data_IF_420410897236
#
_entry.id   IF_420410897236
#
_cell.length_a   1.000
_cell.length_b   1.000
_cell.length_c   1.000
_cell.angle_alpha   90.00
_cell.angle_beta   90.00
_cell.angle_gamma   90.00
#
_symmetry.space_group_name_H-M   'P 1'
#
loop_
_entity.id
_entity.type
_entity.pdbx_description
1 polymer ?
#
# COMPACT_ATOMS: atom_id res chain seq x y z
N UNK A 1 -3.19 -17.69 19.64
CA UNK A 1 -2.37 -18.16 21.04
C UNK A 1 -0.86 -17.93 20.38
N UNK A 2 -0.25 -17.04 20.52
CA UNK A 2 0.95 -16.78 19.44
C UNK A 2 2.66 -17.60 21.19
N UNK A 3 2.92 -18.39 20.75
CA UNK A 3 4.00 -18.78 21.40
C UNK A 3 5.26 -17.79 21.78
N UNK A 4 5.78 -17.79 23.00
CA UNK A 4 6.46 -16.40 22.87
C UNK A 4 7.33 -17.29 23.20
N UNK A 5 8.79 -16.65 22.43
CA UNK A 5 10.61 -17.52 22.80
C UNK A 5 10.40 -18.28 24.22
N UNK A 6 10.08 -17.81 25.17
CA UNK A 6 9.86 -18.55 26.19
C UNK A 6 8.94 -19.78 26.77
N UNK A 7 7.98 -19.72 25.35
CA UNK A 7 7.12 -21.12 25.33
C UNK A 7 7.61 -21.80 24.18
N UNK A 8 8.52 -21.33 23.00
CA UNK A 8 8.27 -22.15 21.93
C UNK A 8 8.94 -23.45 22.08
N UNK A 9 8.73 -24.48 21.50
CA UNK A 9 9.13 -25.98 22.19
C UNK A 9 10.16 -26.51 21.18
N UNK A 10 10.61 -25.61 19.88
CA UNK A 10 11.27 -25.72 18.65
C UNK A 10 12.86 -25.31 19.43
N UNK A 11 12.98 -24.32 19.97
CA UNK A 11 13.95 -23.48 20.54
C UNK A 11 15.37 -24.11 21.36
N UNK A 12 16.59 -24.38 21.39
CA UNK A 12 17.83 -24.94 22.07
C UNK A 12 17.69 -23.92 23.40
N UNK A 13 18.01 -24.19 24.36
CA UNK A 13 17.73 -23.41 25.18
C UNK A 13 19.03 -21.81 25.53
N UNK A 14 20.33 -22.49 24.21
CA UNK A 14 21.26 -21.24 24.02
C UNK A 14 20.60 -19.93 22.98
N UNK A 15 19.89 -20.59 21.76
CA UNK A 15 19.33 -19.47 20.90
C UNK A 15 17.94 -19.06 21.41
N UNK A 16 17.48 -19.63 22.33
CA UNK A 16 16.58 -18.85 23.55
C UNK A 16 17.16 -17.43 23.91
N UNK A 17 18.28 -18.29 25.00
CA UNK A 17 19.08 -16.86 25.48
C UNK A 17 19.22 -15.51 24.37
N UNK A 18 19.90 -16.38 23.99
CA UNK A 18 20.06 -15.42 22.52
C UNK A 18 19.02 -14.10 21.99
N UNK A 19 17.88 -14.78 21.90
CA UNK A 19 16.68 -14.57 20.99
C UNK A 19 16.69 -13.39 22.59
N UNK A 20 16.60 -13.68 23.70
CA UNK A 20 15.69 -13.10 24.93
C UNK A 20 16.69 -11.30 25.01
N UNK A 21 18.26 -12.52 24.98
CA UNK A 21 19.26 -10.82 25.08
C UNK A 21 18.58 -9.84 24.19
N UNK A 22 19.03 -10.19 22.66
CA UNK A 22 18.63 -9.59 21.57
C UNK A 22 17.03 -8.97 21.72
N UNK A 23 16.21 -9.46 21.92
CA UNK A 23 14.90 -8.98 22.18
C UNK A 23 15.01 -7.86 23.61
N UNK A 24 15.56 -8.25 24.41
CA UNK A 24 15.22 -7.21 25.67
C UNK A 24 15.82 -6.11 25.51
N UNK A 25 17.28 -5.90 24.62
CA UNK A 25 17.43 -4.70 24.45
C UNK A 25 17.02 -4.14 23.81
N UNK A 26 16.23 -4.48 22.99
CA UNK A 26 16.01 -3.51 21.35
C UNK A 26 14.38 -3.01 21.49
N UNK A 27 13.53 -3.54 22.46
CA UNK A 27 12.10 -3.50 21.83
C UNK A 27 11.29 -3.64 23.34
N UNK A 28 11.45 -4.75 24.19
CA UNK A 28 10.90 -5.19 25.42
C UNK A 28 10.61 -4.05 26.76
N UNK A 29 12.20 -4.01 26.94
CA UNK A 29 12.13 -3.04 27.98
C UNK A 29 11.11 -1.73 28.39
N UNK A 30 10.72 -0.87 27.19
CA UNK A 30 10.31 0.45 27.15
C UNK A 30 8.55 -0.57 27.35
N UNK A 31 7.99 -1.37 26.47
CA UNK A 31 7.01 -2.35 26.49
C UNK A 31 6.15 -2.76 27.83
N UNK A 32 7.19 -2.77 28.79
CA UNK A 32 6.49 -3.28 30.13
C UNK A 32 6.26 -1.89 31.19
N UNK A 33 6.80 -0.64 30.72
CA UNK A 33 6.41 0.96 31.33
C UNK A 33 5.14 1.43 31.00
N UNK A 34 4.62 1.30 29.82
CA UNK A 34 3.70 1.88 29.74
C UNK A 34 1.97 1.23 29.45
N UNK A 35 1.05 1.56 30.60
CA UNK A 35 0.05 0.99 29.98
C UNK A 35 -0.72 0.50 28.68
N UNK A 36 -0.87 -0.57 28.50
CA UNK A 36 -1.91 -1.02 27.08
C UNK A 36 -2.83 -0.30 27.01
N UNK A 37 -3.91 0.64 27.47
CA UNK A 37 -4.94 2.24 27.55
C UNK A 37 -3.86 3.34 26.98
N UNK A 38 -2.52 3.31 27.30
CA UNK A 38 -1.87 4.80 26.94
C UNK A 38 -1.23 4.39 25.63
N UNK A 39 -0.79 3.15 25.46
CA UNK A 39 -0.10 2.62 23.83
C UNK A 39 -1.14 3.01 23.17
N UNK A 40 -2.37 2.16 22.77
CA UNK A 40 -3.62 2.58 21.88
C UNK A 40 -3.82 4.00 22.21
N UNK A 41 -4.03 4.71 22.62
CA UNK A 41 -4.09 5.96 23.25
C UNK A 41 -3.27 7.25 21.66
N UNK A 42 -2.53 6.43 22.29
CA UNK A 42 -0.93 7.00 21.55
C UNK A 42 -1.21 6.90 19.87
N UNK A 43 -1.66 5.53 19.33
CA UNK A 43 -1.41 5.21 18.03
C UNK A 43 -2.51 6.02 17.33
N UNK A 44 -3.74 6.45 18.36
CA UNK A 44 -5.04 7.64 17.24
C UNK A 44 -4.38 9.18 17.60
N UNK A 45 -3.79 9.21 18.44
CA UNK A 45 -3.19 10.82 18.30
C UNK A 45 -1.63 11.07 17.44
N UNK A 46 -1.04 9.99 17.37
CA UNK A 46 -0.09 9.92 16.17
C UNK A 46 -0.12 10.55 14.47
N UNK A 47 0.79 11.17 14.46
CA UNK A 47 0.50 12.02 13.75
C UNK A 47 1.23 11.01 12.50
N UNK A 48 2.35 10.24 12.42
CA UNK A 48 2.73 8.96 11.68
C UNK A 48 2.23 8.01 11.32
N UNK A 49 1.18 7.74 12.07
CA UNK A 49 -0.25 6.76 11.85
C UNK A 49 -0.70 7.52 10.74
N UNK A 50 -1.68 8.78 10.45
CA UNK A 50 -2.34 9.55 9.98
C UNK A 50 -1.48 9.77 8.83
N UNK A 51 -0.16 10.43 8.68
CA UNK A 51 0.55 10.43 7.30
C UNK A 51 0.76 9.15 6.64
N UNK A 52 0.95 7.99 7.32
CA UNK A 52 1.18 6.95 6.50
C UNK A 52 -0.26 6.64 5.88
N UNK A 53 -1.05 6.56 7.11
CA UNK A 53 -2.57 6.21 6.68
C UNK A 53 -3.18 6.93 5.68
N UNK A 54 -2.68 8.50 5.14
CA UNK A 54 -2.90 8.93 4.12
C UNK A 54 -2.41 8.14 2.68
N UNK A 55 -0.93 7.97 2.75
CA UNK A 55 -0.01 7.59 1.93
C UNK A 55 -0.87 5.92 1.20
N UNK A 56 -1.20 5.22 2.34
CA UNK A 56 -1.73 4.00 1.96
C UNK A 56 -3.26 4.26 1.25
N UNK A 57 -4.37 4.96 1.95
CA UNK A 57 -5.11 5.37 1.31
C UNK A 57 -4.90 6.18 -0.17
N UNK A 58 -4.09 6.88 -0.59
CA UNK A 58 -3.47 7.10 -2.15
C UNK A 58 -3.19 6.34 -2.76
N UNK A 59 -2.89 5.03 -2.14
CA UNK A 59 -2.68 3.88 -2.95
C UNK A 59 -3.84 2.78 -3.10
N UNK A 60 -4.51 2.89 -2.24
CA UNK A 60 -5.84 2.10 -2.27
C UNK A 60 -6.80 2.57 -2.84
N UNK A 61 -7.36 3.92 -2.92
CA UNK A 61 -8.30 4.48 -3.62
C UNK A 61 -8.51 4.29 -5.27
N UNK A 62 -7.26 4.50 -5.81
CA UNK A 62 -6.65 4.22 -7.35
C UNK A 62 -6.73 2.74 -7.58
N UNK A 63 -6.26 2.21 -6.68
CA UNK A 63 -6.14 0.84 -6.50
C UNK A 63 -7.22 -0.21 -6.75
N UNK A 64 -8.42 0.01 -6.05
CA UNK A 64 -10.00 0.06 -6.20
C UNK A 64 -10.50 -0.09 -7.13
N UNK A 65 -10.79 1.48 -7.49
CA UNK A 65 -11.50 1.65 -8.94
C UNK A 65 -10.57 1.40 -10.30
N UNK A 66 -9.95 1.50 -10.45
CA UNK A 66 -9.11 0.50 -11.66
C UNK A 66 -8.86 -1.00 -11.35
N UNK A 67 -9.06 -1.68 -10.15
CA UNK A 67 -9.23 -3.08 -10.30
C UNK A 67 -11.01 -3.30 -10.77
N UNK A 68 -11.86 -2.59 -10.09
CA UNK A 68 -13.10 -2.56 -10.67
C UNK A 68 -13.35 -1.87 -11.93
N UNK A 69 -12.98 -1.24 -12.87
CA UNK A 69 -13.29 -0.74 -13.80
C UNK A 69 -12.10 -1.18 -15.17
N UNK A 70 -11.21 -1.97 -14.91
CA UNK A 70 -10.16 -2.53 -15.79
C UNK A 70 -11.18 -3.60 -16.63
N UNK A 71 -11.78 -4.40 -16.08
CA UNK A 71 -12.88 -5.13 -17.21
C UNK A 71 -13.58 -4.16 -17.71
N UNK A 72 -14.20 -3.25 -17.72
CA UNK A 72 -15.11 -2.43 -18.51
C UNK A 72 -14.16 -1.75 -19.47
N UNK A 73 -13.16 -1.02 -19.21
CA UNK A 73 -12.40 -0.41 -20.22
C UNK A 73 -12.14 -1.16 -21.57
N UNK A 74 -11.33 -2.65 -20.89
CA UNK A 74 -11.24 -3.80 -21.64
C UNK A 74 -12.16 -4.32 -22.80
N UNK A 75 -13.66 -4.57 -22.15
CA UNK A 75 -14.45 -4.66 -22.87
C UNK A 75 -14.97 -3.75 -23.73
N UNK A 76 -14.33 -2.25 -23.17
CA UNK A 76 -15.09 -1.40 -24.20
C UNK A 76 -13.97 -1.46 -25.79
N UNK A 77 -12.83 -2.44 -25.83
CA UNK A 77 -12.13 -2.64 -26.88
C UNK A 77 -12.91 -3.29 -27.84
N UNK A 78 -13.80 -4.28 -27.46
CA UNK A 78 -14.80 -5.27 -28.20
C UNK A 78 -14.48 -6.06 -28.04
N UNK A 79 -13.20 -6.98 -27.16
CA UNK A 79 -13.23 -7.96 -26.83
C UNK A 79 -14.38 -8.75 -25.95
N UNK A 80 -14.56 -10.25 -26.58
CA UNK A 80 -15.40 -10.86 -25.24
C UNK A 80 -15.25 -10.80 -24.17
N UNK A 81 -16.52 -11.14 -23.11
CA UNK A 81 -16.38 -11.43 -21.99
C UNK A 81 -15.33 -12.01 -21.43
N UNK A 82 -15.03 -13.37 -21.78
CA UNK A 82 -14.04 -14.76 -21.41
C UNK A 82 -12.72 -13.91 -22.22
N UNK A 83 -12.51 -13.46 -22.71
CA UNK A 83 -11.39 -12.83 -23.40
C UNK A 83 -10.94 -11.59 -22.48
N UNK A 84 -11.85 -10.65 -22.10
CA UNK A 84 -11.90 -9.59 -21.24
C UNK A 84 -10.97 -9.49 -19.93
N UNK A 85 -11.75 -10.73 -19.62
CA UNK A 85 -11.27 -10.86 -18.14
C UNK A 85 -9.49 -11.80 -17.83
N UNK A 86 -9.60 -12.86 -19.22
CA UNK A 86 -8.32 -13.57 -19.36
C UNK A 86 -7.16 -12.03 -19.60
N UNK A 87 -7.59 -10.98 -20.17
CA UNK A 87 -6.62 -10.32 -20.52
C UNK A 87 -6.23 -9.26 -19.36
N UNK A 88 -7.24 -9.30 -17.81
CA UNK A 88 -6.33 -8.83 -16.64
C UNK A 88 -5.31 -9.73 -15.96
N UNK A 89 -5.74 -11.26 -16.39
CA UNK A 89 -4.59 -11.91 -15.27
C UNK A 89 -3.00 -11.45 -15.83
N UNK A 90 -2.44 -10.88 -16.74
CA UNK A 90 -1.22 -10.94 -16.88
C UNK A 90 -0.63 -9.58 -16.27
N UNK A 91 -1.33 -8.56 -16.38
CA UNK A 91 -1.02 -7.59 -15.54
C UNK A 91 -1.29 -7.71 -13.75
N UNK A 92 -1.91 -8.35 -13.38
CA UNK A 92 -2.05 -9.01 -11.88
C UNK A 92 -0.39 -9.80 -11.66
N UNK A 93 -0.22 -10.78 -12.93
CA UNK A 93 1.07 -11.45 -12.78
C UNK A 93 2.52 -10.80 -12.38
N UNK A 94 2.34 -9.54 -13.30
CA UNK A 94 3.27 -8.86 -13.39
C UNK A 94 3.47 -8.22 -12.56
N UNK A 95 2.33 -7.26 -11.78
CA UNK A 95 2.28 -6.86 -10.34
C UNK A 95 3.01 -7.64 -9.21
N UNK A 96 2.65 -9.24 -9.13
CA UNK A 96 3.31 -10.36 -8.02
C UNK A 96 4.50 -10.22 -8.50
N UNK A 97 5.10 -10.52 -9.43
CA UNK A 97 6.53 -10.28 -9.60
C UNK A 97 7.31 -9.17 -9.03
N UNK A 98 6.79 -8.25 -9.36
CA UNK A 98 7.10 -6.50 -9.43
C UNK A 98 7.34 -6.69 -7.89
N UNK A 99 6.24 -6.65 -6.84
CA UNK A 99 6.25 -7.09 -5.46
C UNK A 99 7.23 -7.83 -4.52
N UNK A 100 7.44 -8.41 -5.46
CA UNK A 100 8.10 -9.72 -4.85
C UNK A 100 10.19 -8.57 -5.56
N UNK A 101 9.97 -8.16 -6.08
CA UNK A 101 11.14 -7.55 -6.46
C UNK A 101 11.22 -6.40 -5.31
N UNK A 102 10.54 -5.79 -5.34
CA UNK A 102 10.66 -4.67 -4.36
C UNK A 102 10.58 -4.83 -3.29
N UNK A 103 9.91 -6.21 -2.57
CA UNK A 103 10.38 -6.37 -1.05
C UNK A 103 11.62 -6.95 -1.03
N UNK A 104 12.01 -7.52 -1.76
CA UNK A 104 13.70 -7.88 -1.86
C UNK A 104 14.69 -6.98 -1.84
N UNK A 105 14.51 -6.24 -2.74
CA UNK A 105 15.26 -4.78 -2.86
C UNK A 105 15.13 -4.16 -1.60
N UNK A 106 14.14 -3.40 -1.07
CA UNK A 106 13.82 -2.58 -0.14
C UNK A 106 14.10 -3.32 0.94
N UNK A 107 13.86 -4.48 1.45
CA UNK A 107 14.63 -4.87 2.61
C UNK A 107 15.92 -5.30 2.55
N UNK A 108 16.77 -5.33 1.36
CA UNK A 108 18.02 -5.65 0.99
C UNK A 108 19.11 -4.04 1.21
N UNK A 109 18.46 -3.13 0.96
CA UNK A 109 18.56 -2.12 0.92
C UNK A 109 18.23 -1.19 2.42
N UNK A 110 17.13 -1.78 2.99
CA UNK A 110 16.74 -0.99 4.57
C UNK A 110 16.10 0.12 4.24
N UNK A 111 15.90 0.83 2.92
CA UNK A 111 15.09 2.21 2.38
C UNK A 111 13.57 1.51 2.00
N UNK A 112 12.60 2.09 2.41
CA UNK A 112 11.38 1.76 1.99
C UNK A 112 10.13 2.56 1.27
N UNK A 113 10.65 4.15 1.53
CA UNK A 113 10.09 5.48 0.52
C UNK A 113 10.28 5.24 -0.78
N UNK A 114 11.65 4.78 -1.34
CA UNK A 114 11.45 5.28 -2.58
C UNK A 114 11.18 4.06 -3.70
N UNK A 115 10.60 3.22 -2.99
CA UNK A 115 9.39 1.84 -3.43
C UNK A 115 8.73 2.20 -3.65
N UNK A 116 8.11 2.78 -2.72
CA UNK A 116 6.73 3.24 -2.57
C UNK A 116 6.52 4.61 -3.32
N UNK A 117 7.70 5.61 -3.39
CA UNK A 117 7.22 6.66 -4.65
C UNK A 117 7.06 6.08 -5.54
N UNK A 118 8.47 5.20 -6.22
CA UNK A 118 8.78 4.48 -7.50
C UNK A 118 7.40 3.59 -8.00
N UNK A 119 6.50 3.25 -6.83
CA UNK A 119 4.92 2.27 -7.04
C UNK A 119 4.18 3.28 -7.35
N UNK A 120 3.96 4.62 -6.57
CA UNK A 120 2.94 5.30 -6.73
C UNK A 120 3.12 6.05 -7.81
N UNK A 121 4.88 6.68 -8.60
CA UNK A 121 4.92 7.45 -9.83
C UNK A 121 4.44 6.60 -11.29
N UNK A 122 4.38 5.21 -11.24
CA UNK A 122 4.72 4.65 -12.51
C UNK A 122 2.96 4.14 -12.36
N UNK A 123 1.98 4.54 -10.86
CA UNK A 123 0.64 4.34 -11.29
C UNK A 123 -0.09 5.35 -11.94
N UNK A 124 0.91 6.91 -11.37
CA UNK A 124 0.20 7.89 -11.83
C UNK A 124 0.80 7.90 -13.44
N UNK A 125 1.47 7.53 -13.90
CA UNK A 125 2.18 7.37 -15.31
C UNK A 125 0.80 7.04 -15.97
N UNK A 126 0.80 5.32 -15.73
CA UNK A 126 -0.54 4.71 -16.07
C UNK A 126 -1.89 5.83 -16.42
N UNK A 127 -2.57 6.22 -15.12
CA UNK A 127 -3.69 7.04 -15.00
C UNK A 127 -3.38 8.02 -16.20
N UNK A 128 -2.19 8.93 -16.45
CA UNK A 128 -2.11 10.32 -17.43
C UNK A 128 -2.11 9.34 -18.56
N UNK A 129 -1.55 8.32 -19.03
CA UNK A 129 -1.48 7.80 -20.34
C UNK A 129 -3.19 7.30 -20.63
N UNK A 130 -3.88 6.68 -19.58
CA UNK A 130 -5.22 6.19 -19.35
C UNK A 130 -6.20 7.15 -19.76
N UNK A 131 -5.88 8.42 -19.80
CA UNK A 131 -6.90 9.40 -19.20
C UNK A 131 -6.32 10.23 -20.91
N UNK A 132 -5.65 10.76 -21.19
CA UNK A 132 -5.10 11.28 -23.18
C UNK A 132 -5.83 10.19 -23.95
N UNK A 133 -6.29 10.84 -24.99
CA UNK A 133 -6.99 10.43 -26.16
C UNK A 133 -5.79 9.59 -27.09
N UNK A 134 -5.04 8.77 -26.62
CA UNK A 134 -4.37 7.19 -27.06
C UNK A 134 -5.21 6.46 -27.86
N UNK A 135 -4.60 5.58 -28.36
CA UNK A 135 -5.03 3.83 -29.22
C UNK A 135 -5.33 3.41 -28.09
N UNK A 136 -6.33 2.22 -28.38
CA UNK A 136 -6.71 1.52 -27.36
C UNK A 136 -5.56 0.39 -26.65
N UNK A 137 -4.65 0.29 -27.71
CA UNK A 137 -3.53 -0.80 -27.15
C UNK A 137 -2.71 0.04 -26.04
N UNK A 138 -2.78 1.43 -26.17
CA UNK A 138 -1.89 2.65 -25.47
C UNK A 138 -2.58 2.31 -23.88
N UNK A 139 -3.58 2.59 -23.99
CA UNK A 139 -4.67 2.45 -23.07
C UNK A 139 -4.82 1.76 -21.95
N UNK A 140 -4.63 0.15 -22.97
CA UNK A 140 -4.66 -1.20 -22.21
C UNK A 140 -3.23 -0.90 -21.61
N UNK A 141 -2.14 -0.15 -21.95
CA UNK A 141 -0.32 -0.55 -21.50
C UNK A 141 -0.41 0.60 -20.51
N UNK A 142 -1.42 1.39 -20.53
CA UNK A 142 -1.76 2.64 -19.31
C UNK A 142 -2.39 1.70 -17.70
N UNK A 143 -3.39 1.50 -18.42
CA UNK A 143 -3.91 0.25 -17.34
C UNK A 143 -3.40 -0.66 -16.39
N UNK A 144 -2.28 -1.23 -17.47
CA UNK A 144 -1.58 -2.30 -16.84
C UNK A 144 -0.62 -1.98 -16.03
N UNK A 145 -0.14 -0.33 -15.88
CA UNK A 145 0.87 0.04 -15.17
C UNK A 145 0.17 0.86 -13.71
N UNK A 146 -0.93 0.83 -14.02
CA UNK A 146 -1.76 1.30 -12.86
C UNK A 146 -1.89 0.19 -11.60
N UNK A 147 -2.54 -0.94 -12.58
CA UNK A 147 -2.27 -2.05 -11.36
C UNK A 147 -0.54 -2.93 -11.11
N UNK A 148 0.35 -2.42 -11.85
CA UNK A 148 1.22 -3.03 -11.53
C UNK A 148 2.00 -1.87 -10.41
N UNK A 149 1.94 -0.63 -10.63
CA UNK A 149 2.24 0.08 -9.54
C UNK A 149 1.83 0.06 -8.02
N UNK A 150 0.62 -0.10 -8.22
CA UNK A 150 -0.39 0.56 -7.40
C UNK A 150 -0.15 -0.85 -6.52
N UNK A 151 -0.39 -1.67 -6.54
CA UNK A 151 -0.22 -3.23 -5.93
C UNK A 151 1.34 -3.65 -5.82
N UNK A 152 2.41 -2.88 -6.34
CA UNK A 152 3.51 -2.94 -5.63
C UNK A 152 4.16 -2.37 -4.75
N UNK A 153 3.39 -1.21 -4.37
CA UNK A 153 3.51 -0.35 -3.40
C UNK A 153 2.87 -0.62 -1.97
N UNK A 154 2.27 -1.32 -2.50
CA UNK A 154 0.81 -1.45 -1.57
C UNK A 154 1.57 -1.92 0.25
N UNK A 155 2.43 -3.46 -0.09
CA UNK A 155 2.96 -3.88 1.17
C UNK A 155 4.00 -3.24 1.96
N UNK A 156 5.03 -2.44 0.76
CA UNK A 156 5.72 -1.60 1.20
C UNK A 156 5.27 -0.08 2.00
N UNK A 157 4.12 0.25 2.23
CA UNK A 157 3.42 1.36 2.94
C UNK A 157 3.19 0.43 4.27
N UNK A 158 2.59 -0.34 4.11
CA UNK A 158 2.06 -1.05 5.47
C UNK A 158 3.21 -1.56 6.31
N UNK A 159 4.36 -2.07 5.60
CA UNK A 159 5.96 -2.57 6.31
C UNK A 159 6.12 -1.10 6.74
N UNK A 160 6.08 0.02 6.48
CA UNK A 160 6.92 0.94 6.72
C UNK A 160 6.47 1.50 8.17
N UNK A 161 4.82 1.79 7.87
CA UNK A 161 4.32 1.99 9.26
C UNK A 161 4.77 0.74 10.63
N UNK A 162 4.81 -0.29 10.36
CA UNK A 162 4.98 -1.34 11.27
C UNK A 162 6.15 -1.09 11.54
N UNK A 163 7.07 -1.02 10.75
CA UNK A 163 9.02 -0.90 11.19
C UNK A 163 9.24 0.39 11.57
N UNK A 164 8.53 1.91 11.82
CA UNK A 164 8.96 3.21 12.77
C UNK A 164 7.64 3.53 14.01
N UNK A 165 6.50 2.12 14.28
CA UNK A 165 5.79 2.10 15.36
C UNK A 165 6.69 1.54 16.35
N UNK A 166 6.64 2.33 17.70
CA UNK A 166 7.31 1.62 18.85
C UNK A 166 6.22 1.32 19.81
N UNK A 167 6.23 0.15 20.66
CA UNK A 167 5.37 -0.54 21.19
C UNK A 167 4.61 -1.61 20.76
N UNK A 168 4.21 -2.43 21.26
CA UNK A 168 3.70 -3.60 20.71
C UNK A 168 1.90 -3.43 20.36
N UNK A 169 1.62 -2.62 21.16
CA UNK A 169 -0.13 -1.88 21.11
C UNK A 169 -0.11 -1.25 20.34
N UNK A 170 0.61 -0.19 20.36
CA UNK A 170 0.41 1.24 19.71
C UNK A 170 0.95 0.95 18.07
N UNK A 171 1.82 -0.38 17.79
CA UNK A 171 2.39 -0.78 16.42
C UNK A 171 1.08 -1.60 16.03
N UNK A 172 0.28 -2.36 16.59
CA UNK A 172 -0.77 -3.22 16.23
C UNK A 172 -1.89 -2.44 15.79
N UNK A 173 -1.88 -1.65 16.56
CA UNK A 173 -3.30 -0.35 16.52
C UNK A 173 -2.94 0.62 15.70
N UNK A 174 -1.73 1.04 15.28
CA UNK A 174 -1.31 2.29 14.12
C UNK A 174 -1.70 1.00 12.82
N UNK A 175 -1.07 -0.35 12.68
CA UNK A 175 -1.26 -0.81 11.54
C UNK A 175 -2.92 -1.21 11.31
N UNK A 176 -3.61 -1.29 12.32
CA UNK A 176 -5.05 -1.59 12.45
C UNK A 176 -5.72 -0.36 11.10
N UNK A 177 -5.26 1.09 12.19
CA UNK A 177 -5.96 1.82 11.93
C UNK A 177 -5.93 2.44 10.43
N UNK A 178 -4.19 2.06 9.83
CA UNK A 178 -3.75 2.19 8.43
C UNK A 178 -5.00 1.52 7.39
N UNK A 179 -4.69 0.13 8.09
CA UNK A 179 -5.60 -0.82 7.01
C UNK A 179 -7.17 -0.69 6.98
N UNK A 180 -7.95 -0.07 7.68
CA UNK A 180 -8.90 0.71 8.09
C UNK A 180 -9.35 1.84 7.00
N UNK A 181 -9.21 3.06 7.44
CA UNK A 181 -8.92 4.18 6.49
C UNK A 181 -8.38 3.87 5.07
N UNK A 182 -7.41 2.83 4.56
CA UNK A 182 -7.29 2.48 3.61
C UNK A 182 -7.74 1.17 2.54
N UNK A 183 -9.33 1.23 3.52
CA UNK A 183 -10.54 -0.11 2.92
C UNK A 183 -11.32 1.01 3.00
N UNK A 184 -11.87 2.22 3.99
CA UNK A 184 -12.65 3.13 3.63
C UNK A 184 -12.66 4.08 2.08
N UNK A 185 -10.84 3.90 2.03
CA UNK A 185 -10.73 4.38 0.47
C UNK A 185 -11.35 3.46 -0.82
N UNK A 186 -12.10 2.20 -0.79
CA UNK A 186 -12.66 1.27 -1.03
C UNK A 186 -14.31 1.76 -2.13
N UNK A 187 -14.75 2.55 -0.92
CA UNK A 187 -15.84 2.95 -1.01
C UNK A 187 -15.64 3.95 -1.78
N UNK A 188 -14.49 5.34 -1.80
CA UNK A 188 -14.68 6.20 -2.78
C UNK A 188 -14.15 5.36 -4.15
N UNK A 189 -13.14 4.81 -4.17
CA UNK A 189 -12.71 3.71 -5.50
C UNK A 189 -13.77 3.60 -6.04
N UNK A 190 -14.59 2.78 -5.26
CA UNK A 190 -16.03 1.97 -6.30
C UNK A 190 -16.91 3.22 -6.95
N UNK A 191 -16.83 4.88 -6.90
CA UNK A 191 -17.84 5.51 -6.92
C UNK A 191 -17.36 6.37 -7.49
N UNK A 192 -16.24 6.12 -7.97
CA UNK A 192 -14.96 7.32 -8.69
C UNK A 192 -15.48 7.53 -10.07
N UNK A 193 -16.18 6.38 -11.07
CA UNK A 193 -16.36 5.84 -11.96
C UNK A 193 -17.38 5.84 -12.05
N UNK A 194 -18.58 6.55 -12.97
CA UNK A 194 -19.56 6.98 -12.78
C UNK A 194 -20.31 6.78 -14.02
N UNK A 195 -21.64 6.19 -14.83
CA UNK A 195 -21.52 5.64 -16.32
C UNK A 195 -22.09 6.98 -16.51
N UNK A 196 -22.68 8.06 -16.04
CA UNK A 196 -23.02 9.27 -16.27
C UNK A 196 -21.28 10.00 -17.31
N UNK A 197 -20.06 9.61 -16.88
CA UNK A 197 -18.91 10.10 -17.82
C UNK A 197 -18.41 9.46 -18.23
N UNK A 198 -19.44 8.16 -19.21
CA UNK A 198 -18.57 7.79 -20.19
C UNK A 198 -18.93 8.14 -21.30
N UNK A 199 -18.08 8.04 -22.46
CA UNK A 199 -16.98 6.73 -22.66
C UNK A 199 -15.69 7.26 -21.95
N UNK A 200 -15.37 7.98 -21.58
CA UNK A 200 -14.03 8.84 -21.24
C UNK A 200 -13.52 8.99 -19.92
N UNK A 201 -14.69 8.68 -18.74
CA UNK A 201 -14.31 8.69 -17.70
C UNK A 201 -13.09 9.61 -16.81
N UNK A 202 -13.35 10.59 -17.58
CA UNK A 202 -12.33 11.88 -17.45
C UNK A 202 -12.04 12.38 -15.69
N UNK A 203 -13.33 12.59 -15.59
CA UNK A 203 -13.35 13.15 -14.02
C UNK A 203 -12.76 11.62 -12.74
N UNK A 204 -12.98 10.33 -13.73
CA UNK A 204 -12.75 9.57 -12.91
C UNK A 204 -11.10 9.08 -12.83
N UNK A 205 -10.58 9.61 -13.41
CA UNK A 205 -9.39 9.70 -14.16
C UNK A 205 -8.51 10.84 -13.24
N UNK A 206 -8.61 11.99 -13.19
CA UNK A 206 -8.49 13.07 -12.36
C UNK A 206 -8.61 12.80 -11.11
N UNK A 207 -9.65 12.19 -10.76
CA UNK A 207 -9.58 11.79 -9.13
C UNK A 207 -8.73 10.64 -8.85
N UNK A 208 -7.81 10.01 -9.67
CA UNK A 208 -7.27 8.83 -9.28
C UNK A 208 -6.07 9.47 -8.96
N UNK A 209 -5.69 10.79 -10.41
CA UNK A 209 -4.62 11.33 -10.71
C UNK A 209 -3.81 12.10 -8.94
N UNK A 210 -5.27 12.82 -8.88
CA UNK A 210 -5.35 13.87 -7.63
C UNK A 210 -5.10 12.90 -6.25
N UNK A 211 -5.62 11.97 -5.95
CA UNK A 211 -5.31 11.07 -4.93
C UNK A 211 -3.93 10.75 -4.81
N UNK A 212 -3.63 10.30 -6.15
CA UNK A 212 -1.77 9.56 -6.18
C UNK A 212 -0.86 10.62 -5.90
N UNK A 213 -1.51 11.90 -6.09
CA UNK A 213 -0.32 13.23 -6.33
C UNK A 213 -0.45 13.77 -4.80
N UNK A 214 -1.72 13.53 -3.79
CA UNK A 214 -1.52 13.71 -2.58
C UNK A 214 -0.60 12.43 -1.72
N UNK A 215 -0.90 11.60 -2.21
CA UNK A 215 0.19 10.49 -1.81
C UNK A 215 1.59 10.80 -1.76
N UNK A 216 1.91 11.21 -3.02
CA UNK A 216 3.40 11.67 -3.41
C UNK A 216 4.01 12.75 -2.46
N UNK A 217 3.51 14.15 -2.68
CA UNK A 217 3.37 15.07 -1.94
C UNK A 217 3.36 14.61 -0.23
N UNK A 218 2.65 13.91 0.34
CA UNK A 218 2.63 13.31 1.72
C UNK A 218 3.76 12.44 1.64
N UNK A 219 4.30 11.68 1.31
CA UNK A 219 5.19 10.31 0.85
C UNK A 219 6.46 11.86 1.55
N UNK A 220 6.71 12.75 0.17
CA UNK A 220 7.82 13.19 0.13
C UNK A 220 8.11 14.19 1.94
N UNK A 221 6.77 14.85 2.28
CA UNK A 221 6.68 15.74 3.37
C UNK A 221 7.30 14.52 4.57
N UNK A 222 6.54 13.18 4.64
CA UNK A 222 6.71 12.29 5.74
C UNK A 222 8.66 11.86 5.55
N UNK A 223 9.23 11.42 4.53
CA UNK A 223 10.52 11.63 4.29
C UNK A 223 11.32 12.75 5.08
N UNK A 224 11.02 13.82 5.09
CA UNK A 224 11.75 14.65 5.35
C UNK A 224 11.57 15.38 7.05
N UNK A 225 10.43 14.93 7.35
CA UNK A 225 9.99 15.11 8.73
C UNK A 225 10.81 13.63 9.42
N UNK A 226 11.04 12.39 9.02
CA UNK A 226 11.59 11.94 9.59
C UNK A 226 13.17 11.73 9.73
N UNK A 227 14.10 13.23 8.18
CA UNK A 227 15.17 13.07 8.19
C UNK A 227 15.61 14.50 8.91
N UNK A 228 14.78 15.13 9.52
CA UNK A 228 14.82 16.27 10.11
C UNK A 228 15.31 16.39 11.94
#
# INVERSE_FOLDING_TARGET
MVDYPSTAKFLTPEERSFIIEKRGHDDDAQDEEQDMSQQVWAAFTDRQVWALAIVQSSISIPGYAISYFLPSIIFGFGYSVPVTQLLTVPAYFVSAVTVLVFGYFSDKLKFRSPFVFAGLSVSMLGYIITITDAPSGVKFFGAYLCIIGTFACGPGGICWLANNLQGKYKRAVGIALQISVSTLGGLIGSNIFRAQDAPRYLLGHDLAIMFIGIGLVTLVITVLVYNA
#
